data_IF_622324629413
#
_entry.id   IF_622324629413
#
_cell.length_a   1.000
_cell.length_b   1.000
_cell.length_c   1.000
_cell.angle_alpha   90.00
_cell.angle_beta   90.00
_cell.angle_gamma   90.00
#
_symmetry.space_group_name_H-M   'P 1'
#
loop_
_entity.id
_entity.type
_entity.pdbx_description
1 polymer ?
#
# COMPACT_ATOMS: atom_id res chain seq x y z
N UNK A 1 34.14 -6.90 -29.57
CA UNK A 1 33.51 -5.91 -28.62
C UNK A 1 34.50 -5.76 -27.22
N UNK A 2 35.12 -4.14 -27.19
CA UNK A 2 36.06 -4.00 -26.44
C UNK A 2 35.27 -4.26 -24.55
N UNK A 3 35.89 -4.93 -24.20
CA UNK A 3 35.48 -5.04 -22.48
C UNK A 3 36.02 -4.09 -21.46
N UNK A 4 35.18 -2.84 -21.66
CA UNK A 4 35.32 -1.76 -20.92
C UNK A 4 35.79 -2.34 -19.14
N UNK A 5 37.32 -2.18 -19.03
CA UNK A 5 37.16 -1.99 -17.44
C UNK A 5 36.67 -1.39 -16.97
N UNK A 6 35.93 -1.64 -16.47
CA UNK A 6 35.13 -0.50 -15.16
C UNK A 6 36.36 0.20 -14.09
N UNK A 7 36.48 0.95 -14.51
CA UNK A 7 37.64 2.14 -13.24
C UNK A 7 37.09 3.03 -12.43
N UNK A 8 37.65 3.01 -11.53
CA UNK A 8 37.45 3.83 -10.16
C UNK A 8 36.79 5.14 -10.86
N UNK A 9 37.63 5.76 -11.27
CA UNK A 9 37.60 7.17 -12.31
C UNK A 9 35.36 6.67 -13.14
N UNK A 10 35.62 5.94 -13.88
CA UNK A 10 34.33 5.40 -14.46
C UNK A 10 33.39 5.74 -13.28
N UNK A 11 33.15 4.69 -12.96
CA UNK A 11 32.38 4.51 -11.47
C UNK A 11 31.91 6.12 -10.65
N UNK A 12 33.08 6.35 -10.43
CA UNK A 12 32.46 8.16 -10.21
C UNK A 12 32.12 9.13 -10.61
N UNK A 13 32.48 9.14 -12.38
CA UNK A 13 31.84 9.41 -13.57
C UNK A 13 30.62 9.52 -13.47
N UNK A 14 30.07 8.12 -13.47
CA UNK A 14 28.52 7.68 -13.24
C UNK A 14 27.80 8.23 -12.19
N UNK A 15 28.71 8.39 -10.89
CA UNK A 15 27.80 8.50 -9.46
C UNK A 15 27.59 10.18 -9.43
N UNK A 16 28.35 10.76 -10.35
CA UNK A 16 28.21 12.22 -10.20
C UNK A 16 27.16 12.34 -10.99
N UNK A 17 27.04 12.34 -12.53
CA UNK A 17 26.31 12.04 -13.10
C UNK A 17 24.54 11.54 -12.97
N UNK A 18 24.47 10.77 -12.41
CA UNK A 18 23.21 10.03 -11.61
C UNK A 18 22.95 11.15 -10.40
N UNK A 19 23.74 11.75 -9.47
CA UNK A 19 23.63 12.59 -8.65
C UNK A 19 23.06 14.05 -9.70
N UNK A 20 23.70 14.50 -10.43
CA UNK A 20 23.77 15.56 -11.48
C UNK A 20 22.06 15.71 -12.18
N UNK A 21 21.73 14.43 -12.61
CA UNK A 21 20.40 13.46 -13.21
C UNK A 21 19.33 13.94 -12.70
N UNK A 22 19.64 13.64 -11.07
CA UNK A 22 18.36 13.57 -9.97
C UNK A 22 18.09 14.85 -9.49
N UNK A 23 19.15 15.94 -10.67
CA UNK A 23 18.45 17.11 -10.04
C UNK A 23 18.01 18.07 -10.96
N UNK A 24 18.12 17.74 -12.34
CA UNK A 24 18.29 18.05 -13.65
C UNK A 24 16.76 17.42 -13.81
N UNK A 25 16.02 16.38 -13.20
CA UNK A 25 15.00 15.70 -13.71
C UNK A 25 13.99 16.10 -12.48
N UNK A 26 14.14 17.05 -11.62
CA UNK A 26 13.90 17.65 -10.63
C UNK A 26 13.42 16.70 -9.67
N UNK A 27 13.33 15.23 -9.43
CA UNK A 27 13.17 14.21 -8.57
C UNK A 27 12.36 14.57 -7.57
N UNK A 28 13.38 15.31 -6.33
CA UNK A 28 12.86 15.99 -5.55
C UNK A 28 11.42 16.60 -5.45
N UNK A 29 10.87 16.85 -6.42
CA UNK A 29 9.82 18.12 -7.17
C UNK A 29 8.48 16.74 -6.97
N UNK A 30 8.64 15.67 -7.54
CA UNK A 30 8.50 14.78 -8.36
C UNK A 30 7.70 13.77 -6.79
N UNK A 31 8.61 13.62 -6.03
CA UNK A 31 8.85 12.31 -4.80
C UNK A 31 8.06 13.26 -4.05
N UNK A 32 8.21 14.67 -4.07
CA UNK A 32 7.66 15.64 -2.85
C UNK A 32 6.08 16.00 -3.39
N UNK A 33 5.45 15.92 -4.17
CA UNK A 33 4.40 15.79 -4.95
C UNK A 33 3.56 14.65 -4.95
N UNK A 34 4.15 13.66 -5.00
CA UNK A 34 3.87 12.47 -5.05
C UNK A 34 3.29 11.63 -3.44
N UNK A 35 4.12 12.02 -2.25
CA UNK A 35 4.01 12.02 -0.95
C UNK A 35 2.85 12.83 -0.45
N UNK A 36 2.54 14.36 -1.29
CA UNK A 36 1.67 15.12 -0.73
C UNK A 36 0.40 14.32 -0.86
N UNK A 37 0.47 14.11 -2.33
CA UNK A 37 -1.39 13.60 -2.33
C UNK A 37 -1.22 12.12 -1.92
N UNK A 38 -0.56 11.30 -2.02
CA UNK A 38 -0.23 10.00 -0.59
C UNK A 38 -1.22 10.57 0.68
N UNK A 39 -0.80 11.31 1.26
CA UNK A 39 -0.66 11.37 2.59
C UNK A 39 -2.09 11.96 2.67
N UNK A 40 -3.01 12.96 1.95
CA UNK A 40 -3.91 13.63 1.62
C UNK A 40 -5.12 12.57 1.18
N UNK A 41 -4.52 11.79 0.20
CA UNK A 41 -5.85 10.44 0.00
C UNK A 41 -5.77 9.18 1.17
N UNK A 42 -4.93 9.50 2.07
CA UNK A 42 -4.91 8.99 3.21
C UNK A 42 -6.33 8.61 4.42
N UNK A 43 -6.45 9.81 4.56
CA UNK A 43 -8.31 10.12 5.27
C UNK A 43 -9.09 9.72 4.45
N UNK A 44 -9.28 10.23 3.08
CA UNK A 44 -10.39 9.70 2.43
C UNK A 44 -10.34 7.92 2.25
N UNK A 45 -9.12 7.46 2.11
CA UNK A 45 -8.81 6.07 1.88
C UNK A 45 -9.69 5.26 3.51
N UNK A 46 -9.22 5.59 4.35
CA UNK A 46 -9.63 5.18 5.85
C UNK A 46 -10.60 5.47 6.29
N UNK A 47 -11.42 5.94 5.69
CA UNK A 47 -12.83 6.53 6.01
C UNK A 47 -13.81 5.07 5.37
N UNK A 48 -13.06 5.38 3.49
CA UNK A 48 -13.59 4.10 2.90
C UNK A 48 -13.53 2.86 3.54
N UNK A 49 -12.73 2.33 3.52
CA UNK A 49 -12.05 1.43 5.04
C UNK A 49 -12.66 0.73 5.90
N UNK A 50 -13.03 2.03 6.76
CA UNK A 50 -13.73 1.80 8.09
C UNK A 50 -15.23 1.62 7.70
N UNK A 51 -15.63 2.51 6.59
CA UNK A 51 -17.11 1.95 6.39
C UNK A 51 -17.34 1.13 6.08
N UNK A 52 -16.60 -0.03 4.57
CA UNK A 52 -16.69 -0.94 4.29
C UNK A 52 -16.82 -2.24 5.53
N UNK A 53 -15.46 -2.01 6.09
CA UNK A 53 -15.34 -3.29 7.29
C UNK A 53 -16.28 -2.75 8.25
N UNK A 54 -16.71 -1.67 8.65
CA UNK A 54 -17.87 -1.47 9.62
C UNK A 54 -19.49 -2.04 9.58
N UNK A 55 -19.64 -2.39 8.07
CA UNK A 55 -20.82 -3.32 7.89
C UNK A 55 -20.79 -4.47 7.87
N UNK A 56 -19.45 -5.60 8.64
CA UNK A 56 -19.34 -6.59 8.59
C UNK A 56 -19.19 -6.93 10.42
N UNK A 57 -17.92 -5.61 10.55
CA UNK A 57 -17.54 -6.16 11.73
C UNK A 57 -17.88 -5.16 12.99
N UNK A 58 -18.90 -4.22 12.98
CA UNK A 58 -18.87 -3.14 13.60
C UNK A 58 -18.04 -2.19 13.59
N UNK A 59 -18.25 -1.06 13.39
CA UNK A 59 -17.05 0.41 13.06
C UNK A 59 -16.44 0.30 14.39
N UNK A 60 -16.75 0.20 15.51
CA UNK A 60 -15.24 0.61 16.49
C UNK A 60 -14.15 -0.23 16.44
N UNK A 61 -14.62 -1.83 15.93
CA UNK A 61 -13.90 -2.82 15.52
C UNK A 61 -12.96 -2.02 14.29
N UNK A 62 -13.70 -2.43 13.40
CA UNK A 62 -13.22 -1.31 12.51
C UNK A 62 -12.27 -0.33 12.51
N UNK A 63 -12.22 0.63 13.27
CA UNK A 63 -11.47 1.76 13.60
C UNK A 63 -10.01 1.07 14.46
N UNK A 64 -10.54 0.75 15.18
CA UNK A 64 -9.08 0.13 16.77
C UNK A 64 -8.47 -0.68 15.28
N UNK A 65 -8.99 -1.83 14.40
CA UNK A 65 -7.82 -3.11 13.82
C UNK A 65 -7.26 -2.14 13.59
N UNK A 66 -7.76 -0.68 12.67
CA UNK A 66 -7.17 0.20 11.50
C UNK A 66 -5.86 0.43 12.15
N UNK A 67 -6.27 1.36 13.41
CA UNK A 67 -5.54 2.23 14.45
C UNK A 67 -4.19 1.12 14.74
N UNK A 68 -4.29 0.14 14.99
CA UNK A 68 -3.26 -0.77 15.42
C UNK A 68 -2.28 -1.28 14.14
N UNK A 69 -2.79 -1.10 13.23
CA UNK A 69 -1.66 -1.64 11.53
C UNK A 69 -1.07 -0.03 11.64
N UNK A 70 -2.11 1.33 11.73
CA UNK A 70 -1.31 2.46 11.63
C UNK A 70 0.17 2.48 12.44
N UNK A 71 -0.52 2.30 13.92
CA UNK A 71 0.66 2.23 14.93
C UNK A 71 1.87 1.61 14.53
N UNK A 72 1.62 0.35 14.10
CA UNK A 72 3.06 -0.68 13.34
C UNK A 72 3.52 -0.29 12.45
N UNK A 73 2.95 0.75 11.96
CA UNK A 73 3.83 1.38 10.21
C UNK A 73 4.34 2.69 10.54
N UNK A 74 3.45 3.49 11.10
CA UNK A 74 3.92 4.69 11.17
C UNK A 74 4.03 5.34 12.67
N UNK A 75 4.35 4.36 13.57
CA UNK A 75 4.21 4.94 14.69
C UNK A 75 3.00 5.83 15.31
N UNK A 76 3.14 5.92 16.45
CA UNK A 76 1.82 6.07 17.71
C UNK A 76 1.47 7.60 17.51
N UNK A 77 2.82 8.46 16.93
CA UNK A 77 1.86 9.72 17.06
C UNK A 77 1.55 10.23 15.53
N UNK A 78 1.90 9.36 14.32
CA UNK A 78 1.41 9.58 13.27
C UNK A 78 -0.09 9.15 13.00
N UNK A 79 -0.41 8.05 13.81
CA UNK A 79 -1.58 7.45 13.68
C UNK A 79 -2.81 7.99 14.49
N UNK A 80 -2.16 8.84 15.81
CA UNK A 80 -3.15 9.47 16.13
C UNK A 80 -3.66 10.56 15.35
N UNK A 81 -2.74 11.47 14.88
CA UNK A 81 -3.35 12.65 14.21
C UNK A 81 -4.30 11.89 12.66
N UNK A 82 -3.82 11.17 12.16
CA UNK A 82 -4.77 10.28 11.36
C UNK A 82 -6.20 9.68 11.65
N UNK A 83 -5.62 8.83 13.15
CA UNK A 83 -7.57 9.43 13.86
C UNK A 83 -8.27 10.15 13.80
N UNK A 84 -7.86 11.62 14.47
CA UNK A 84 -8.33 12.48 14.62
C UNK A 84 -8.96 13.02 13.43
N UNK A 85 -8.20 12.64 12.61
CA UNK A 85 -8.70 12.96 10.78
C UNK A 85 -10.02 11.92 10.41
N UNK A 86 -9.99 11.21 10.92
CA UNK A 86 -11.15 10.07 10.68
C UNK A 86 -12.30 10.47 11.50
N UNK A 87 -12.13 10.85 12.78
CA UNK A 87 -13.37 10.68 13.80
C UNK A 87 -13.83 12.14 13.29
N UNK A 88 -12.96 13.27 12.81
CA UNK A 88 -13.85 14.51 12.67
C UNK A 88 -14.86 14.23 11.27
N UNK A 89 -14.38 13.41 10.69
CA UNK A 89 -15.24 13.25 9.42
C UNK A 89 -16.27 12.32 9.48
N UNK A 90 -16.50 12.37 10.71
CA UNK A 90 -18.18 11.05 11.26
C UNK A 90 -18.69 11.93 11.98
N UNK A 91 -18.15 13.64 12.40
CA UNK A 91 -18.69 13.79 13.46
C UNK A 91 -20.26 13.86 13.43
N UNK A 92 -20.96 14.20 12.61
CA UNK A 92 -22.46 14.49 12.11
C UNK A 92 -22.87 12.94 12.05
N UNK A 93 -23.62 12.68 12.29
CA UNK A 93 -24.76 11.53 11.60
C UNK A 93 -25.37 11.41 10.17
N UNK A 94 -23.78 12.15 9.55
CA UNK A 94 -23.81 11.69 7.89
C UNK A 94 -23.13 11.20 7.88
N UNK A 95 -23.18 9.90 8.22
CA UNK A 95 -22.21 8.89 7.62
C UNK A 95 -22.44 8.26 6.42
N UNK A 96 -23.32 8.79 5.70
CA UNK A 96 -23.46 8.46 3.85
C UNK A 96 -22.73 9.42 3.14
N UNK A 97 -23.15 10.54 3.84
CA UNK A 97 -22.89 11.70 2.95
C UNK A 97 -21.13 11.75 3.18
N UNK A 98 -20.23 11.66 4.10
CA UNK A 98 -18.86 11.58 4.75
C UNK A 98 -17.87 10.42 3.56
N UNK A 99 -19.22 9.22 3.57
CA UNK A 99 -18.67 7.86 2.61
C UNK A 99 -18.33 8.62 1.40
N UNK A 100 -19.75 9.09 0.77
CA UNK A 100 -19.79 9.42 -0.60
C UNK A 100 -19.06 10.89 -0.88
N UNK A 101 -18.17 11.30 0.11
CA UNK A 101 -17.54 12.86 -0.51
C UNK A 101 -15.92 11.94 -0.06
N UNK A 102 -15.81 10.73 0.75
CA UNK A 102 -15.00 9.79 0.59
C UNK A 102 -14.44 9.33 -0.60
N UNK A 103 -15.29 8.38 -0.99
CA UNK A 103 -15.15 8.13 -2.26
C UNK A 103 -14.74 8.48 -3.60
N UNK A 104 -15.67 9.99 -4.00
CA UNK A 104 -15.34 11.20 -4.55
C UNK A 104 -13.92 11.59 -4.62
N UNK A 105 -13.39 11.98 -3.18
CA UNK A 105 -12.37 12.33 -2.73
C UNK A 105 -11.17 11.57 -3.38
N UNK A 106 -11.16 10.30 -3.08
CA UNK A 106 -10.47 9.17 -3.25
C UNK A 106 -9.98 8.61 -4.51
N UNK A 107 -11.39 8.64 -5.51
CA UNK A 107 -11.21 8.54 -7.04
C UNK A 107 -10.41 9.41 -7.57
N UNK A 108 -10.71 10.67 -7.56
CA UNK A 108 -9.50 11.78 -7.81
C UNK A 108 -8.35 11.67 -7.45
N UNK A 109 -8.37 11.34 -5.86
CA UNK A 109 -6.76 11.66 -5.57
C UNK A 109 -6.10 10.65 -5.75
N UNK A 110 -6.50 9.01 -5.81
CA UNK A 110 -5.94 7.97 -6.64
C UNK A 110 -5.68 8.46 -8.25
N UNK A 111 -6.17 9.14 -8.81
CA UNK A 111 -6.33 8.76 -10.23
C UNK A 111 -5.50 10.01 -10.36
N UNK A 112 -5.17 11.13 -9.13
CA UNK A 112 -4.07 11.87 -9.44
C UNK A 112 -2.54 11.54 -9.25
N UNK A 113 -2.51 10.77 -8.53
CA UNK A 113 -1.02 9.83 -8.13
C UNK A 113 -0.92 9.36 -9.37
N UNK A 114 -1.87 8.12 -9.71
CA UNK A 114 -0.94 7.15 -10.76
C UNK A 114 -0.76 8.20 -12.09
N UNK A 115 -1.75 9.01 -12.43
CA UNK A 115 -1.24 10.43 -13.34
C UNK A 115 0.06 11.00 -13.24
N UNK A 116 0.43 11.16 -11.94
CA UNK A 116 2.02 11.90 -11.66
C UNK A 116 2.93 10.83 -11.52
N UNK A 117 2.44 9.42 -11.27
CA UNK A 117 3.57 8.89 -11.37
C UNK A 117 4.07 8.24 -12.37
N UNK A 118 3.15 7.91 -13.65
CA UNK A 118 3.44 7.99 -14.63
C UNK A 118 3.90 9.41 -16.20
N UNK A 119 3.78 10.06 -15.23
CA UNK A 119 4.39 11.62 -15.90
C UNK A 119 5.38 11.88 -15.31
N UNK A 120 5.64 11.50 -13.99
CA UNK A 120 7.52 11.35 -13.22
C UNK A 120 7.91 10.68 -14.25
N UNK A 121 7.58 8.99 -14.28
CA UNK A 121 8.56 8.35 -14.55
C UNK A 121 9.22 8.22 -16.13
N UNK A 122 7.89 8.86 -16.91
CA UNK A 122 7.98 9.54 -18.06
C UNK A 122 8.75 10.62 -18.53
N UNK A 123 8.89 11.94 -17.09
CA UNK A 123 10.18 13.29 -17.24
C UNK A 123 11.39 12.08 -17.09
N UNK A 124 11.58 11.51 -16.30
CA UNK A 124 12.40 10.98 -15.83
C UNK A 124 13.26 10.13 -16.96
N UNK A 125 12.49 9.29 -17.77
CA UNK A 125 13.07 8.34 -18.84
C UNK A 125 13.20 9.55 -19.77
N UNK A 126 12.77 10.47 -20.00
CA UNK A 126 12.66 11.82 -20.90
C UNK A 126 11.63 11.20 -22.36
N UNK A 127 10.97 10.35 -22.34
CA UNK A 127 9.36 9.93 -23.02
C UNK A 127 9.24 11.04 -23.01
N UNK A 128 9.08 11.80 -24.62
CA UNK A 128 7.65 12.99 -24.68
C UNK A 128 6.29 11.76 -24.50
N UNK A 129 5.58 12.67 -23.72
CA UNK A 129 4.50 12.04 -23.44
C UNK A 129 3.61 12.89 -25.12
N UNK A 130 3.30 11.38 -25.96
CA UNK A 130 2.46 11.74 -27.08
C UNK A 130 0.93 12.50 -26.51
N UNK A 131 0.43 13.63 -27.29
CA UNK A 131 -0.49 13.87 -26.14
C UNK A 131 -1.68 13.30 -26.95
N UNK A 132 -2.13 12.49 -25.86
CA UNK A 132 -3.71 11.50 -26.11
C UNK A 132 -4.41 12.19 -25.58
N UNK A 133 -5.25 12.99 -26.39
CA UNK A 133 -6.52 13.48 -26.09
C UNK A 133 -7.74 13.07 -26.04
N UNK A 134 -7.72 11.68 -25.97
CA UNK A 134 -9.12 10.51 -25.89
C UNK A 134 -9.16 10.03 -24.78
N UNK A 135 -10.25 10.19 -23.90
CA UNK A 135 -11.00 9.72 -23.03
C UNK A 135 -11.33 8.38 -23.25
N UNK A 136 -11.29 7.91 -23.79
CA UNK A 136 -11.12 6.73 -24.04
C UNK A 136 -9.49 5.67 -23.88
N UNK A 137 -8.91 6.52 -24.37
CA UNK A 137 -7.49 5.63 -23.95
C UNK A 137 -7.22 6.12 -22.60
N UNK A 138 -7.72 7.16 -21.82
CA UNK A 138 -7.56 7.28 -20.44
C UNK A 138 -7.93 5.70 -19.78
N UNK A 139 -8.87 5.72 -20.27
CA UNK A 139 -9.81 4.76 -19.88
C UNK A 139 -9.10 3.24 -19.81
N UNK A 140 -8.69 3.11 -20.96
CA UNK A 140 -7.74 1.25 -21.45
C UNK A 140 -6.61 1.84 -20.72
N UNK A 141 -6.00 2.97 -20.86
CA UNK A 141 -4.70 2.75 -19.55
C UNK A 141 -4.77 2.69 -18.13
N UNK A 142 -6.29 2.79 -17.83
CA UNK A 142 -6.58 3.01 -16.18
C UNK A 142 -6.44 1.64 -16.20
N UNK A 143 -7.56 0.88 -17.10
CA UNK A 143 -7.55 -1.03 -16.94
C UNK A 143 -6.31 -1.95 -17.02
N UNK A 144 -5.47 -1.39 -17.73
CA UNK A 144 -4.24 -1.91 -17.57
C UNK A 144 -3.36 -1.93 -16.19
N UNK A 145 -3.14 -0.63 -15.51
CA UNK A 145 -2.90 -0.42 -14.50
C UNK A 145 -4.03 -1.08 -13.09
N UNK A 146 -5.20 -1.35 -13.47
CA UNK A 146 -6.20 -2.14 -12.39
C UNK A 146 -5.95 -3.20 -12.64
N UNK A 147 -5.43 -4.34 -13.48
CA UNK A 147 -5.26 -5.31 -13.98
C UNK A 147 -4.51 -5.52 -13.07
N UNK A 148 -3.07 -4.80 -12.73
CA UNK A 148 -1.86 -5.19 -11.93
C UNK A 148 -2.72 -4.78 -10.48
N UNK A 149 -3.03 -4.11 -10.29
CA UNK A 149 -3.29 -4.35 -8.68
C UNK A 149 -4.68 -5.51 -8.41
N UNK A 150 -5.50 -5.80 -9.45
CA UNK A 150 -5.98 -6.54 -9.02
C UNK A 150 -5.41 -8.38 -9.43
N UNK A 151 -3.98 -8.55 -10.06
CA UNK A 151 -3.22 -9.88 -10.01
C UNK A 151 -2.53 -9.39 -8.77
N UNK A 152 -2.03 -8.21 -8.10
CA UNK A 152 -1.28 -8.41 -6.80
C UNK A 152 -2.43 -8.33 -5.78
N UNK A 153 -3.80 -7.97 -6.00
CA UNK A 153 -4.81 -8.54 -4.74
C UNK A 153 -4.74 -9.94 -4.51
N UNK A 154 -5.20 -10.98 -6.05
CA UNK A 154 -5.74 -11.94 -5.74
C UNK A 154 -4.73 -12.51 -5.32
N UNK A 155 -3.46 -12.34 -5.59
CA UNK A 155 -1.83 -13.17 -5.32
C UNK A 155 -2.17 -12.91 -3.96
N UNK A 156 -2.27 -11.91 -3.31
CA UNK A 156 -2.13 -11.89 -1.64
C UNK A 156 -3.44 -12.56 -0.73
N UNK A 157 -5.03 -12.93 -1.69
CA UNK A 157 -5.50 -13.13 -1.37
C UNK A 157 -5.37 -14.87 -1.20
N UNK A 158 -4.68 -15.02 -2.63
CA UNK A 158 -4.55 -16.51 -2.03
C UNK A 158 -3.32 -17.01 -1.17
N UNK A 159 -2.57 -15.96 -0.96
CA UNK A 159 -1.37 -16.32 0.18
C UNK A 159 -1.88 -16.19 1.75
N UNK A 160 -3.01 -15.30 1.49
CA UNK A 160 -4.18 -15.39 2.98
C UNK A 160 -4.66 -16.24 3.33
N UNK A 161 -5.84 -17.10 1.55
CA UNK A 161 -6.02 -18.52 1.88
C UNK A 161 -5.16 -19.50 2.24
N UNK A 162 -4.01 -19.49 1.94
CA UNK A 162 -2.92 -20.55 2.12
C UNK A 162 -2.57 -20.53 3.50
N UNK A 163 -2.49 -19.47 4.17
CA UNK A 163 -1.79 -19.15 5.44
C UNK A 163 -3.17 -19.94 6.66
N UNK A 164 -4.20 -19.15 5.97
CA UNK A 164 -5.65 -19.73 7.11
C UNK A 164 -5.82 -21.46 7.26
N UNK A 165 -5.42 -22.13 6.21
CA UNK A 165 -5.68 -23.30 5.36
C UNK A 165 -4.28 -23.77 7.00
N UNK A 166 -3.35 -23.23 6.34
CA UNK A 166 -2.35 -23.91 7.17
C UNK A 166 -2.41 -24.03 8.70
N UNK A 167 -2.52 -22.80 9.12
CA UNK A 167 -2.79 -22.19 10.63
C UNK A 167 -3.76 -23.27 10.70
N UNK A 168 -5.18 -23.23 10.36
CA UNK A 168 -6.64 -24.04 10.48
C UNK A 168 -6.08 -25.90 10.36
N UNK A 169 -4.81 -26.18 9.75
CA UNK A 169 -4.35 -27.40 9.73
C UNK A 169 -3.55 -27.93 10.85
N UNK A 170 -2.73 -27.19 11.11
CA UNK A 170 -1.58 -27.24 12.33
C UNK A 170 -2.47 -26.65 13.64
N UNK A 171 -3.21 -26.24 13.80
CA UNK A 171 -3.90 -26.43 15.38
C UNK A 171 -4.80 -27.91 15.56
N UNK A 172 -5.22 -28.43 14.37
CA UNK A 172 -5.55 -29.59 14.47
C UNK A 172 -5.17 -30.59 14.33
N UNK A 173 -3.45 -30.67 14.02
CA UNK A 173 -2.10 -31.38 14.05
C UNK A 173 -2.17 -31.13 15.63
N UNK A 174 -1.78 -30.36 16.21
CA UNK A 174 -1.28 -29.76 17.67
C UNK A 174 -2.38 -29.91 18.66
N UNK A 175 -3.33 -30.20 18.49
CA UNK A 175 -4.53 -31.13 19.33
C UNK A 175 -4.66 -32.58 19.22
N UNK A 176 -4.31 -33.35 18.08
CA UNK A 176 -3.97 -34.58 18.17
C UNK A 176 -2.57 -34.75 18.79
N UNK A 177 -1.58 -34.16 18.27
CA UNK A 177 -0.20 -34.97 18.95
C UNK A 177 -0.21 -34.20 20.20
N UNK A 178 -0.53 -33.07 21.37
CA UNK A 178 -0.50 -32.88 22.03
C UNK A 178 -0.61 -33.65 23.48
N UNK A 179 -1.32 -34.77 23.05
CA UNK A 179 -1.44 -36.15 23.88
C UNK A 179 0.65 -36.98 23.52
N UNK A 180 0.43 -36.93 21.91
CA UNK A 180 1.88 -37.70 22.69
C UNK A 180 2.28 -37.10 22.97
N UNK A 181 3.00 -35.66 23.13
CA UNK A 181 4.30 -34.67 23.44
C UNK A 181 3.96 -35.00 25.01
N UNK A 182 3.26 -34.68 25.98
CA UNK A 182 2.54 -35.25 27.00
C UNK A 182 3.34 -36.18 27.71
N UNK A 183 3.12 -37.61 27.14
CA UNK A 183 3.44 -38.42 26.96
C UNK A 183 5.19 -38.76 26.77
N UNK A 184 5.77 -38.16 25.63
CA UNK A 184 7.22 -38.35 25.70
C UNK A 184 7.66 -37.27 26.68
N UNK A 185 7.21 -36.40 26.32
CA UNK A 185 7.84 -35.59 28.02
C UNK A 185 7.98 -35.88 29.47
N UNK A 186 6.41 -36.51 29.69
CA UNK A 186 6.08 -37.71 30.90
C UNK A 186 7.60 -38.93 31.18
N UNK A 187 8.07 -39.45 29.60
CA UNK A 187 8.40 -40.74 29.56
C UNK A 187 9.54 -40.22 30.11
N UNK A 188 10.50 -38.86 28.86
CA UNK A 188 11.73 -38.69 29.03
C UNK A 188 12.10 -37.78 30.96
N UNK A 189 10.99 -37.67 31.82
CA UNK A 189 11.20 -37.24 32.90
C UNK A 189 11.44 -38.22 33.79
N UNK A 190 10.91 -39.16 33.48
CA UNK A 190 11.24 -40.58 34.60
C UNK A 190 12.63 -41.46 33.85
N UNK A 191 13.13 -41.09 33.56
CA UNK A 191 14.56 -41.52 33.30
C UNK A 191 15.19 -40.70 33.61
#
# INVERSE_FOLDING_TARGET
MAKQKVTLKGIWGVLKASFTGFGDHKVTKLSGSLAYYTVFSMAPLLVVIISLCGIFLGREIAEGKVYEQLVGFLGRESATSLQELIKNAYLDDKGTIALIIGIVTLLIGSTTIFGDIQDSINTIWGLKAKPKHGWVKMLQNRFLSFSVIISLGFVLLVSLAISSVLDGFSDRLQARFADVSFYVFYVINLV
#
